data_IF_255652473660
#
_entry.id   IF_255652473660
#
_cell.length_a   1.000
_cell.length_b   1.000
_cell.length_c   1.000
_cell.angle_alpha   90.00
_cell.angle_beta   90.00
_cell.angle_gamma   90.00
#
_symmetry.space_group_name_H-M   'P 1'
#
loop_
_entity.id
_entity.type
_entity.pdbx_description
1 polymer ?
#
# COMPACT_ATOMS: atom_id res chain seq x y z
N UNK A 1 4.87 -29.60 15.79
CA UNK A 1 4.40 -29.19 14.65
C UNK A 1 5.50 -28.73 13.88
N UNK A 2 5.10 -29.50 12.31
CA UNK A 2 5.89 -28.86 10.85
C UNK A 2 6.35 -27.36 11.20
N UNK A 3 7.18 -27.32 11.18
CA UNK A 3 7.55 -25.29 11.13
C UNK A 3 7.28 -25.11 9.34
N UNK A 4 6.78 -23.96 9.01
CA UNK A 4 6.92 -23.59 7.72
C UNK A 4 8.23 -23.48 7.27
N UNK A 5 8.23 -23.92 5.39
CA UNK A 5 9.22 -23.65 5.14
C UNK A 5 10.26 -22.95 4.91
N UNK A 6 10.74 -22.70 3.60
CA UNK A 6 11.62 -21.79 3.04
C UNK A 6 11.02 -20.61 3.42
N UNK A 7 11.49 -19.45 3.98
CA UNK A 7 11.16 -17.81 4.10
C UNK A 7 11.90 -17.09 2.72
N UNK A 8 11.04 -16.22 2.13
CA UNK A 8 11.91 -15.59 0.80
C UNK A 8 12.56 -14.50 1.52
N UNK A 9 13.88 -14.12 0.98
CA UNK A 9 14.65 -13.19 1.48
C UNK A 9 13.79 -11.55 1.13
N UNK A 10 13.91 -10.16 1.57
CA UNK A 10 13.85 -9.35 0.71
C UNK A 10 14.43 -9.00 -0.68
N UNK A 11 13.54 -8.44 -1.39
CA UNK A 11 14.01 -7.70 -2.64
C UNK A 11 13.62 -6.01 -2.33
N UNK A 12 14.35 -5.51 -2.22
CA UNK A 12 14.58 -3.88 -2.33
C UNK A 12 14.02 -3.61 -3.58
N UNK A 13 13.85 -4.28 -4.77
CA UNK A 13 14.03 -3.72 -6.36
C UNK A 13 11.75 -4.27 -6.38
N UNK A 14 11.57 -5.27 -5.52
CA UNK A 14 10.15 -5.68 -6.18
C UNK A 14 9.04 -5.60 -4.44
N UNK A 15 9.78 -5.56 -3.42
CA UNK A 15 9.01 -5.29 -1.93
C UNK A 15 8.81 -4.47 -1.56
N UNK A 16 7.91 -4.00 -1.23
CA UNK A 16 7.41 -3.28 0.39
C UNK A 16 8.28 -3.69 1.59
N UNK A 17 9.17 -3.35 1.87
CA UNK A 17 9.62 -3.36 3.58
C UNK A 17 8.97 -3.76 4.22
N UNK A 18 7.77 -2.72 4.51
CA UNK A 18 6.18 -3.34 5.49
C UNK A 18 5.68 -4.26 5.05
N UNK A 19 5.04 -4.54 4.11
CA UNK A 19 4.81 -6.29 3.95
C UNK A 19 5.74 -7.38 3.74
N UNK A 20 6.62 -7.08 3.34
CA UNK A 20 7.70 -8.45 4.49
C UNK A 20 7.67 -8.48 5.53
N UNK A 21 8.23 -7.46 6.35
CA UNK A 21 7.92 -7.37 7.62
C UNK A 21 6.31 -7.61 8.19
N UNK A 22 5.40 -7.59 7.38
CA UNK A 22 4.05 -8.33 8.16
C UNK A 22 3.78 -9.98 7.58
N UNK A 23 4.81 -10.23 6.73
CA UNK A 23 4.76 -11.76 6.62
C UNK A 23 6.20 -12.44 7.10
N UNK A 24 7.09 -11.39 8.10
CA UNK A 24 7.71 -12.10 8.97
C UNK A 24 7.02 -12.36 9.78
N UNK A 25 6.24 -11.11 10.67
CA UNK A 25 4.93 -11.75 11.66
C UNK A 25 4.33 -13.12 11.77
N UNK A 26 3.99 -13.02 10.59
CA UNK A 26 3.03 -14.30 10.32
C UNK A 26 3.80 -15.62 10.34
N UNK A 27 5.02 -14.98 9.98
CA UNK A 27 6.29 -16.49 9.91
C UNK A 27 6.73 -16.78 11.42
N UNK A 28 6.74 -15.92 12.46
CA UNK A 28 7.19 -16.25 13.55
C UNK A 28 5.90 -16.66 14.34
N UNK A 29 4.89 -16.16 13.95
CA UNK A 29 3.53 -16.76 14.88
C UNK A 29 3.28 -18.06 14.06
N UNK A 30 3.41 -18.54 12.61
CA UNK A 30 2.87 -19.96 12.40
C UNK A 30 4.31 -21.14 12.92
N UNK A 31 5.83 -20.18 13.11
CA UNK A 31 6.45 -21.58 13.71
C UNK A 31 6.74 -21.38 15.01
N UNK A 32 5.67 -20.51 16.23
CA UNK A 32 6.39 -20.63 17.56
C UNK A 32 7.15 -19.74 17.71
N UNK A 33 7.64 -19.01 17.03
CA UNK A 33 9.19 -18.77 17.42
C UNK A 33 9.51 -17.68 18.78
N UNK A 34 10.39 -18.54 19.51
CA UNK A 34 10.03 -17.56 20.73
C UNK A 34 10.49 -16.11 20.44
N UNK A 35 10.11 -15.33 21.47
CA UNK A 35 10.46 -13.97 21.53
C UNK A 35 11.98 -13.79 21.30
N UNK A 36 12.50 -14.07 22.23
CA UNK A 36 13.97 -13.96 22.61
C UNK A 36 14.83 -14.83 21.39
N UNK A 37 14.47 -15.10 20.22
CA UNK A 37 15.25 -15.76 19.02
C UNK A 37 14.77 -15.36 17.94
N UNK A 38 13.15 -14.15 18.25
CA UNK A 38 12.95 -13.65 17.00
C UNK A 38 14.05 -13.03 16.36
N UNK A 39 14.68 -12.05 16.80
CA UNK A 39 15.81 -10.87 16.08
C UNK A 39 16.71 -12.10 15.87
N UNK A 40 17.19 -12.92 15.73
CA UNK A 40 18.03 -13.99 15.54
C UNK A 40 17.71 -14.62 14.42
N UNK A 41 16.26 -14.99 14.16
CA UNK A 41 15.69 -15.75 13.05
C UNK A 41 15.50 -14.27 11.75
N UNK A 42 15.02 -13.41 11.79
CA UNK A 42 14.91 -12.04 11.62
C UNK A 42 15.97 -11.64 10.69
N UNK A 43 17.10 -11.62 11.52
CA UNK A 43 18.59 -11.46 10.65
C UNK A 43 19.25 -12.29 9.84
N UNK A 44 18.65 -13.73 9.53
CA UNK A 44 19.15 -14.75 8.98
C UNK A 44 18.24 -14.86 7.34
N UNK A 45 17.22 -14.75 8.00
CA UNK A 45 15.73 -14.29 6.46
C UNK A 45 15.76 -13.48 5.91
N UNK A 46 16.38 -12.25 6.35
CA UNK A 46 15.97 -10.82 5.78
C UNK A 46 17.23 -10.88 4.49
N UNK A 47 17.88 -11.77 4.38
CA UNK A 47 18.74 -11.87 3.47
C UNK A 47 20.26 -10.98 3.43
N UNK A 48 21.44 -11.41 2.84
CA UNK A 48 22.93 -11.04 3.34
C UNK A 48 23.17 -9.48 2.89
N UNK A 49 22.13 -8.75 1.50
CA UNK A 49 22.29 -7.64 1.51
C UNK A 49 21.76 -6.39 2.37
N UNK A 50 20.65 -6.94 3.25
CA UNK A 50 20.20 -6.05 4.08
C UNK A 50 21.33 -6.44 5.72
N UNK A 51 21.40 -7.69 5.77
CA UNK A 51 22.23 -7.16 6.91
C UNK A 51 23.62 -6.27 6.54
N UNK A 52 24.68 -6.32 5.26
CA UNK A 52 25.54 -5.57 5.57
C UNK A 52 24.88 -4.08 5.32
N UNK A 53 23.17 -3.56 5.23
CA UNK A 53 23.62 -2.20 5.18
C UNK A 53 23.04 -2.41 6.58
N UNK A 54 22.75 -3.02 7.76
CA UNK A 54 22.62 -2.76 8.89
C UNK A 54 23.78 -3.07 9.71
N UNK A 55 25.10 -2.99 9.18
CA UNK A 55 26.63 -3.21 9.57
C UNK A 55 26.97 -1.91 9.16
N UNK A 56 26.82 -1.50 7.81
CA UNK A 56 27.38 -0.11 7.59
C UNK A 56 26.58 0.91 8.22
N UNK A 57 25.38 0.87 9.19
CA UNK A 57 24.80 2.10 9.26
C UNK A 57 25.13 2.12 10.88
N UNK A 58 25.52 4.21 10.91
CA UNK A 58 26.42 4.37 11.96
C UNK A 58 25.56 4.40 13.39
N UNK A 59 25.83 2.94 13.38
CA UNK A 59 25.08 2.66 15.06
C UNK A 59 26.02 2.20 15.74
N UNK A 60 26.79 2.39 16.90
CA UNK A 60 27.77 1.85 17.81
C UNK A 60 28.02 0.65 18.06
N UNK A 61 26.73 -0.39 17.44
CA UNK A 61 26.97 -1.92 18.13
C UNK A 61 26.64 -2.60 16.73
N UNK A 62 26.96 -3.72 17.02
CA UNK A 62 26.60 -5.23 16.39
C UNK A 62 25.30 -5.29 15.67
N UNK A 63 24.94 -5.91 14.60
CA UNK A 63 22.83 -5.72 14.76
C UNK A 63 22.59 -6.73 15.51
N UNK A 64 22.84 -7.83 15.89
CA UNK A 64 22.79 -9.29 17.41
C UNK A 64 22.47 -8.47 18.43
N UNK A 65 23.30 -7.27 18.78
CA UNK A 65 23.39 -6.72 19.93
C UNK A 65 21.95 -5.80 20.37
N UNK A 66 21.13 -5.87 19.26
CA UNK A 66 19.96 -4.73 19.29
C UNK A 66 18.80 -5.60 19.58
N UNK A 67 17.62 -5.26 20.03
CA UNK A 67 16.56 -5.65 19.91
C UNK A 67 15.40 -5.71 18.83
N UNK A 68 14.89 -6.61 17.89
CA UNK A 68 14.22 -6.77 16.93
C UNK A 68 13.41 -5.20 16.59
N UNK A 69 12.88 -4.50 17.59
CA UNK A 69 12.08 -2.98 16.99
C UNK A 69 13.27 -2.00 16.85
N UNK A 70 14.42 -2.25 17.47
CA UNK A 70 15.00 -1.30 16.77
C UNK A 70 15.70 -1.71 15.55
N UNK A 71 16.19 -2.77 15.33
CA UNK A 71 16.68 -2.81 13.61
C UNK A 71 15.49 -2.91 13.05
N UNK A 72 14.50 -3.26 12.95
CA UNK A 72 13.26 -3.01 12.03
C UNK A 72 13.03 -1.58 12.11
N UNK A 73 13.15 -1.10 13.28
CA UNK A 73 12.90 0.61 13.08
C UNK A 73 13.86 1.42 12.38
N UNK A 74 15.42 0.68 12.46
CA UNK A 74 16.46 1.78 11.31
C UNK A 74 15.98 1.26 9.91
N UNK A 75 15.72 -0.14 10.01
CA UNK A 75 15.89 -0.82 8.36
C UNK A 75 14.44 -0.28 7.88
N UNK A 76 13.35 0.23 8.19
CA UNK A 76 12.14 0.76 8.01
C UNK A 76 12.60 2.27 7.61
N UNK A 77 13.06 2.88 8.41
CA UNK A 77 13.83 4.42 7.88
C UNK A 77 14.87 4.13 7.10
N UNK A 78 15.81 3.66 6.65
CA UNK A 78 16.44 3.26 5.12
C UNK A 78 15.34 2.64 3.81
N UNK A 79 14.79 1.69 3.91
CA UNK A 79 13.61 1.09 3.29
C UNK A 79 12.52 1.50 2.36
N UNK A 80 12.24 2.53 3.71
CA UNK A 80 11.11 2.88 3.69
C UNK A 80 11.27 4.61 4.31
N UNK A 81 12.20 4.87 3.55
CA UNK A 81 12.35 6.29 4.31
C UNK A 81 11.51 7.17 3.32
N UNK A 82 10.66 7.45 4.65
CA UNK A 82 9.16 8.49 4.82
C UNK A 82 8.85 8.82 3.34
N UNK A 83 8.15 7.85 2.80
CA UNK A 83 7.75 8.16 1.19
C UNK A 83 7.41 9.31 1.61
N UNK A 84 7.73 10.49 0.91
CA UNK A 84 7.63 12.03 1.28
C UNK A 84 6.01 11.81 0.89
N UNK A 85 5.36 11.82 2.06
CA UNK A 85 3.38 11.64 1.95
C UNK A 85 3.40 12.53 1.04
N UNK A 86 3.34 13.87 1.27
CA UNK A 86 3.66 15.07 0.19
C UNK A 86 3.51 14.57 -1.57
N UNK A 87 4.49 14.02 -1.87
CA UNK A 87 4.72 13.51 -2.77
C UNK A 87 4.12 11.82 -3.53
N UNK A 88 3.42 11.37 -2.73
CA UNK A 88 2.81 10.15 -2.63
C UNK A 88 1.31 10.96 -2.85
N UNK A 89 0.73 11.65 -1.88
CA UNK A 89 -0.40 12.51 -2.29
C UNK A 89 -0.52 13.15 -3.29
N UNK A 90 1.10 13.94 -4.04
CA UNK A 90 0.76 14.53 -5.39
C UNK A 90 0.83 13.88 -6.57
N UNK A 91 0.98 12.33 -6.47
CA UNK A 91 0.78 11.65 -7.39
C UNK A 91 -0.66 10.85 -7.63
N UNK A 92 -0.73 10.45 -6.45
CA UNK A 92 -2.56 10.21 -6.22
C UNK A 92 -3.65 11.37 -6.56
N UNK A 93 -2.97 12.51 -6.41
CA UNK A 93 -3.56 14.19 -7.23
C UNK A 93 -3.42 14.29 -8.41
N UNK A 94 -2.30 13.62 -9.11
CA UNK A 94 -1.96 13.80 -10.15
C UNK A 94 -2.49 12.75 -11.22
N UNK A 95 -3.38 11.79 -10.50
CA UNK A 95 -4.07 10.57 -11.03
C UNK A 95 -5.49 10.64 -11.73
N UNK A 96 -5.57 10.97 -13.28
CA UNK A 96 -6.79 11.23 -14.07
C UNK A 96 -6.99 10.03 -14.93
N UNK A 97 -8.18 9.66 -14.66
CA UNK A 97 -8.73 8.46 -15.98
C UNK A 97 -8.26 8.42 -16.91
N UNK A 98 -7.68 7.32 -17.97
CA UNK A 98 -7.08 7.14 -18.94
C UNK A 98 -8.15 6.89 -20.15
N UNK A 99 -8.13 7.52 -21.60
CA UNK A 99 -8.55 7.85 -22.42
C UNK A 99 -9.43 6.51 -22.77
N UNK A 100 -8.42 5.16 -22.64
CA UNK A 100 -9.25 3.79 -22.98
C UNK A 100 -8.90 2.75 -21.45
N UNK A 101 -8.99 3.39 -20.57
CA UNK A 101 -9.70 2.70 -18.97
C UNK A 101 -10.68 3.12 -18.64
N UNK A 102 -10.86 1.77 -18.59
CA UNK A 102 -12.62 1.34 -17.67
C UNK A 102 -12.63 2.40 -16.06
N UNK A 103 -14.08 2.71 -15.80
CA UNK A 103 -13.96 2.92 -14.44
C UNK A 103 -13.51 2.25 -13.70
N UNK A 104 -13.95 0.96 -14.02
CA UNK A 104 -13.37 -0.15 -12.54
C UNK A 104 -11.81 -0.04 -12.43
N UNK A 105 -10.88 0.22 -13.82
CA UNK A 105 -9.67 0.43 -13.65
C UNK A 105 -9.39 1.49 -12.87
N UNK A 106 -9.57 2.42 -13.22
CA UNK A 106 -9.35 3.62 -12.70
C UNK A 106 -9.70 3.63 -10.99
N UNK A 107 -10.92 2.68 -10.31
CA UNK A 107 -10.96 2.94 -8.91
C UNK A 107 -9.99 2.09 -8.53
N UNK A 108 -9.71 0.62 -8.81
CA UNK A 108 -8.81 0.32 -9.13
C UNK A 108 -7.23 0.49 -8.36
N UNK A 109 -6.89 1.54 -9.65
CA UNK A 109 -5.59 2.58 -9.56
C UNK A 109 -5.81 3.70 -8.18
N UNK A 110 -6.50 4.22 -8.15
CA UNK A 110 -7.22 5.35 -6.63
C UNK A 110 -6.99 4.50 -5.69
N UNK A 111 -7.06 3.65 -5.50
CA UNK A 111 -7.36 2.31 -4.21
C UNK A 111 -5.84 2.17 -3.81
N UNK A 112 -4.73 1.64 -4.95
CA UNK A 112 -3.69 1.08 -5.05
C UNK A 112 -3.03 2.62 -4.65
N UNK A 113 -2.63 3.78 -5.11
CA UNK A 113 -2.20 5.07 -5.15
C UNK A 113 -2.52 5.46 -3.56
N UNK A 114 -3.78 5.53 -3.12
CA UNK A 114 -3.74 5.50 -1.70
C UNK A 114 -3.08 5.11 -0.46
N UNK A 115 -2.64 3.87 -0.29
CA UNK A 115 -1.93 2.99 0.09
C UNK A 115 -1.12 3.87 1.35
N UNK A 116 -0.06 3.73 0.11
CA UNK A 116 0.83 5.44 0.57
C UNK A 116 0.91 6.79 1.03
N UNK A 117 -0.32 7.13 0.79
CA UNK A 117 -0.73 8.63 1.34
C UNK A 117 -1.34 8.99 2.43
N UNK A 118 -0.86 7.84 3.36
CA UNK A 118 -1.54 8.27 5.14
C UNK A 118 -2.92 8.84 5.07
N UNK A 119 -3.72 8.84 4.21
CA UNK A 119 -5.36 9.81 4.56
C UNK A 119 -5.68 9.33 5.78
N UNK A 120 -5.45 7.86 6.69
CA UNK A 120 -5.97 7.98 7.32
C UNK A 120 -7.58 8.19 7.58
N UNK A 121 -8.44 8.57 8.39
CA UNK A 121 -9.93 8.80 8.63
C UNK A 121 -10.62 9.43 7.53
N UNK A 122 -9.88 10.28 6.78
CA UNK A 122 -10.20 11.14 5.40
C UNK A 122 -9.79 9.95 4.29
N UNK A 123 -9.62 8.63 4.17
CA UNK A 123 -9.14 8.02 2.79
C UNK A 123 -10.65 7.95 1.98
N UNK A 124 -11.73 7.83 2.51
CA UNK A 124 -13.00 8.12 1.63
C UNK A 124 -12.88 9.51 0.83
N UNK A 125 -13.26 10.58 1.69
CA UNK A 125 -12.82 11.89 0.98
C UNK A 125 -12.18 11.91 -0.14
N UNK A 126 -10.85 11.61 0.39
CA UNK A 126 -10.10 11.61 -0.62
C UNK A 126 -10.05 10.80 -1.97
N UNK A 127 -10.39 9.61 -1.96
CA UNK A 127 -10.71 8.44 -3.07
C UNK A 127 -11.62 8.71 -3.70
N UNK A 128 -12.60 9.20 -3.05
CA UNK A 128 -13.98 10.09 -3.61
C UNK A 128 -13.84 11.47 -4.45
N UNK A 129 -13.39 11.91 -3.43
CA UNK A 129 -12.79 13.73 -4.51
C UNK A 129 -11.88 13.38 -5.33
N UNK A 130 -11.29 12.45 -5.60
CA UNK A 130 -10.30 12.42 -6.91
C UNK A 130 -11.01 11.46 -7.96
N UNK A 131 -11.89 10.33 -7.63
CA UNK A 131 -13.01 9.70 -8.40
C UNK A 131 -13.52 10.71 -9.64
N UNK A 132 -14.27 11.89 -8.65
CA UNK A 132 -15.64 13.17 -9.23
C UNK A 132 -14.80 13.77 -10.15
N UNK A 133 -13.72 14.08 -9.58
CA UNK A 133 -12.90 15.33 -10.10
C UNK A 133 -12.21 14.68 -11.67
N UNK A 134 -11.75 13.57 -11.64
CA UNK A 134 -10.97 13.07 -12.31
C UNK A 134 -12.02 11.85 -13.10
N UNK A 135 -13.06 12.18 -13.41
CA UNK A 135 -13.90 10.93 -13.86
C UNK A 135 -13.73 11.60 -15.39
N UNK A 136 -13.91 10.81 -16.57
CA UNK A 136 -13.82 11.60 -17.97
C UNK A 136 -15.40 11.38 -18.43
N UNK A 137 -16.56 10.58 -17.99
CA UNK A 137 -17.81 10.57 -18.00
C UNK A 137 -18.55 12.07 -17.75
N UNK A 138 -18.41 13.03 -18.62
CA UNK A 138 -18.61 14.82 -17.91
C UNK A 138 -20.22 14.71 -16.95
N UNK A 139 -20.83 14.06 -17.99
CA UNK A 139 -22.57 13.80 -16.92
C UNK A 139 -22.99 13.48 -15.97
N UNK A 140 -22.00 12.45 -15.64
CA UNK A 140 -21.64 11.36 -14.71
C UNK A 140 -21.23 11.95 -13.48
N UNK A 141 -19.85 12.65 -13.83
CA UNK A 141 -19.46 13.57 -12.77
C UNK A 141 -20.33 15.08 -12.60
N UNK A 142 -21.01 15.51 -13.30
CA UNK A 142 -22.27 16.66 -12.89
C UNK A 142 -23.03 15.93 -11.82
N UNK A 143 -23.63 14.61 -12.03
CA UNK A 143 -24.18 14.00 -11.22
C UNK A 143 -23.53 13.73 -9.79
N UNK A 144 -22.93 13.26 -9.96
CA UNK A 144 -22.30 13.41 -8.93
C UNK A 144 -21.56 14.82 -7.77
N UNK A 145 -21.12 15.78 -8.35
CA UNK A 145 -21.01 16.57 -7.80
C UNK A 145 -22.22 17.25 -7.08
N UNK A 146 -23.58 17.04 -7.60
CA UNK A 146 -25.09 17.17 -7.16
C UNK A 146 -25.23 16.41 -5.90
N UNK A 147 -24.54 15.86 -5.54
CA UNK A 147 -25.17 15.27 -4.37
C UNK A 147 -25.20 15.50 -3.36
N UNK A 148 -25.65 15.76 -2.28
CA UNK A 148 -25.09 16.23 -0.44
C UNK A 148 -24.46 15.73 0.13
N UNK A 149 -24.46 14.33 0.04
CA UNK A 149 -23.74 13.82 1.06
C UNK A 149 -23.39 12.06 0.24
N UNK A 150 -21.98 11.63 -0.10
CA UNK A 150 -21.79 11.01 -0.87
C UNK A 150 -20.30 10.20 -0.56
N UNK A 151 -20.64 8.76 0.07
CA UNK A 151 -19.16 8.06 -0.01
C UNK A 151 -18.67 7.97 -1.02
N UNK A 152 -17.44 7.35 -1.20
CA UNK A 152 -16.16 6.66 -2.18
C UNK A 152 -17.13 5.43 -2.92
N UNK A 153 -17.94 4.58 -1.74
CA UNK A 153 -18.95 3.41 -2.44
C UNK A 153 -19.99 4.22 -2.81
N UNK A 154 -20.43 4.57 -2.57
CA UNK A 154 -21.57 5.20 -3.60
C UNK A 154 -21.53 5.85 -4.87
N UNK A 155 -20.32 6.31 -4.72
CA UNK A 155 -20.07 7.47 -6.10
C UNK A 155 -19.31 6.12 -7.29
N UNK A 156 -18.10 5.40 -6.72
CA UNK A 156 -18.52 4.28 -7.36
C UNK A 156 -19.61 3.21 -8.15
N UNK A 157 -20.77 3.29 -7.26
CA UNK A 157 -22.04 2.89 -7.91
C UNK A 157 -22.20 3.18 -8.98
N UNK A 158 -22.60 4.78 -8.42
CA UNK A 158 -23.31 5.58 -9.64
C UNK A 158 -22.15 5.20 -10.85
N UNK A 159 -20.87 5.76 -10.89
CA UNK A 159 -20.25 5.40 -12.48
C UNK A 159 -19.71 4.41 -12.90
N UNK A 160 -19.97 3.42 -12.15
CA UNK A 160 -20.01 1.52 -12.67
C UNK A 160 -21.38 1.44 -13.89
N UNK A 161 -22.35 2.48 -13.06
CA UNK A 161 -23.90 1.70 -13.61
C UNK A 161 -24.12 2.40 -14.98
N UNK A 162 -23.16 3.84 -14.66
CA UNK A 162 -23.43 4.48 -16.20
C UNK A 162 -22.49 3.85 -17.09
N UNK A 163 -21.03 3.78 -16.75
CA UNK A 163 -20.47 3.05 -17.94
C UNK A 163 -21.16 1.53 -18.44
N UNK A 164 -21.70 0.74 -17.53
CA UNK A 164 -22.77 -0.22 -18.69
C UNK A 164 -23.00 1.02 -19.78
N UNK A 165 -23.45 0.00 -21.10
CA UNK A 165 -23.85 0.21 -22.68
C UNK A 165 -25.73 0.48 -21.69
N UNK A 166 -26.42 1.29 -21.65
CA UNK A 166 -27.81 1.44 -21.77
C UNK A 166 -28.41 0.92 -22.88
N UNK A 167 -28.94 -0.43 -22.46
CA UNK A 167 -29.74 -1.69 -23.24
C UNK A 167 -30.52 -0.48 -23.87
N UNK A 168 -30.19 -0.47 -25.75
CA UNK A 168 -31.27 0.04 -26.36
C UNK A 168 -32.51 -0.77 -26.57
N UNK A 169 -33.52 0.05 -25.92
CA UNK A 169 -34.72 -0.92 -25.93
C UNK A 169 -35.10 -0.15 -27.46
N UNK A 170 -35.12 -1.37 -28.56
CA UNK A 170 -35.29 -1.20 -29.88
C UNK A 170 -37.08 -0.23 -29.52
N UNK A 171 -37.26 0.36 -30.12
CA UNK A 171 -38.40 0.99 -30.82
C UNK A 171 -39.16 0.14 -31.37
#
# INVERSE_FOLDING_TARGET
MAKVGKFDTFDERSDSFESYLERFELYVLANDVAEGKKLAVFLTVVGPRVYEVLKNLPVPNSPASKTYDEVTALLKTHYSPRKAVIAERCRFNLRLQLEQETVGEFIVQLKHLARSCEFGEFLDEALRDRLIAELRCVDTQRELFAAEKLSFEEACKIALNRELPTPRLNQ
#
